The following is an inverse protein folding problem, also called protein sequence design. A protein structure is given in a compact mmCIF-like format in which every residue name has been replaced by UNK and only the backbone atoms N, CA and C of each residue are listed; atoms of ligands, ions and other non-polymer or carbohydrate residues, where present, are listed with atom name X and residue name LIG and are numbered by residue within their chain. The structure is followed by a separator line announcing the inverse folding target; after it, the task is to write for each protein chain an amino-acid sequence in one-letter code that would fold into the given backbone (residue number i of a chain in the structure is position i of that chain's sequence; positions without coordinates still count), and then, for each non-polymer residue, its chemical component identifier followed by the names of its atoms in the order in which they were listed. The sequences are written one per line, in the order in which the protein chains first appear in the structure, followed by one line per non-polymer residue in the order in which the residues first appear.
data_IF_383255383652
#
_entry.id   IF_383255383652
#
_cell.length_a   1.000
_cell.length_b   1.000
_cell.length_c   1.000
_cell.angle_alpha   90.00
_cell.angle_beta   90.00
_cell.angle_gamma   90.00
#
_symmetry.space_group_name_H-M   'P 1'
#
loop_
_entity.id
_entity.type
_entity.pdbx_description
1 polymer ?
#
# COMPACT_ATOMS: atom_id res chain seq x y z
N UNK A 1 -15.21 36.53 39.38
CA UNK A 1 -15.46 35.00 39.02
C UNK A 1 -15.00 34.79 37.59
N UNK A 2 -14.08 34.19 37.36
CA UNK A 2 -13.40 33.72 36.01
C UNK A 2 -14.18 33.27 35.08
N UNK A 3 -15.20 33.74 34.00
CA UNK A 3 -15.99 32.87 32.90
C UNK A 3 -14.79 32.00 32.03
N UNK A 4 -15.05 31.05 32.30
CA UNK A 4 -13.81 29.84 31.49
C UNK A 4 -14.18 29.79 29.87
N UNK A 5 -13.07 30.73 29.74
CA UNK A 5 -13.06 30.97 27.73
C UNK A 5 -13.05 30.01 27.03
N UNK A 6 -13.17 28.82 27.45
CA UNK A 6 -13.59 27.48 26.77
C UNK A 6 -14.85 27.33 26.33
N UNK A 7 -16.11 27.94 27.33
CA UNK A 7 -17.29 27.54 26.72
C UNK A 7 -17.74 28.54 26.22
N UNK A 8 -17.36 29.46 25.78
CA UNK A 8 -17.88 30.88 24.81
C UNK A 8 -17.13 30.32 23.57
N UNK A 9 -15.71 29.91 23.31
CA UNK A 9 -15.33 29.25 22.08
C UNK A 9 -15.95 28.31 21.60
N UNK A 10 -16.75 27.38 22.18
CA UNK A 10 -17.65 26.26 21.85
C UNK A 10 -19.02 26.67 21.31
N UNK A 11 -19.55 27.68 22.10
CA UNK A 11 -21.01 28.36 22.07
C UNK A 11 -21.01 29.44 20.57
N UNK A 12 -20.05 29.85 20.48
CA UNK A 12 -19.50 30.45 19.03
C UNK A 12 -19.13 29.88 18.08
N UNK A 13 -18.81 28.64 18.35
CA UNK A 13 -18.52 27.50 17.02
C UNK A 13 -19.71 26.89 17.11
N UNK A 14 -20.82 27.00 17.44
CA UNK A 14 -22.37 25.99 16.90
C UNK A 14 -23.01 27.19 16.58
N UNK A 15 -22.84 28.72 16.56
CA UNK A 15 -23.53 29.95 16.23
C UNK A 15 -22.71 30.34 15.20
N UNK A 16 -21.80 30.21 14.80
CA UNK A 16 -20.85 30.50 13.60
C UNK A 16 -21.07 29.04 12.46
N UNK A 17 -21.33 27.93 13.19
CA UNK A 17 -21.77 26.82 12.08
C UNK A 17 -23.35 26.86 11.66
N UNK A 18 -24.63 27.57 12.30
CA UNK A 18 -25.71 27.80 12.08
C UNK A 18 -25.62 28.82 11.22
N UNK A 19 -24.96 29.84 11.24
CA UNK A 19 -25.07 31.17 10.51
C UNK A 19 -24.41 30.90 9.42
N UNK A 20 -23.14 30.37 9.33
CA UNK A 20 -22.68 29.73 8.00
C UNK A 20 -23.43 29.03 6.43
N UNK A 21 -24.31 28.14 7.49
CA UNK A 21 -24.96 27.20 6.94
C UNK A 21 -26.77 28.00 6.05
N UNK A 22 -26.87 28.96 6.72
CA UNK A 22 -28.01 29.85 5.97
C UNK A 22 -29.83 29.27 6.84
N UNK A 23 -29.50 28.43 7.62
CA UNK A 23 -30.61 27.96 8.26
C UNK A 23 -31.09 29.29 9.79
N UNK A 24 -30.13 30.12 10.17
CA UNK A 24 -30.80 31.34 10.65
C UNK A 24 -31.52 32.41 9.40
N UNK A 25 -32.46 32.26 9.60
CA UNK A 25 -34.12 33.47 9.08
C UNK A 25 -33.56 34.65 9.88
N UNK A 26 -32.63 35.10 9.92
CA UNK A 26 -32.24 36.50 10.15
C UNK A 26 -32.50 36.71 12.00
N UNK A 27 -32.39 35.41 12.56
CA UNK A 27 -32.42 35.21 14.24
C UNK A 27 -31.42 35.59 14.53
N UNK A 28 -30.70 36.75 15.72
CA UNK A 28 -30.13 36.74 16.55
C UNK A 28 -30.12 36.05 17.90
N UNK A 29 -29.60 35.06 18.22
CA UNK A 29 -29.52 34.11 19.57
C UNK A 29 -28.74 34.91 20.46
N UNK A 30 -29.86 34.66 21.75
CA UNK A 30 -29.03 35.53 22.88
C UNK A 30 -29.38 34.13 24.17
N UNK A 31 -27.66 33.99 24.12
CA UNK A 31 -27.03 32.54 25.27
C UNK A 31 -27.45 32.97 26.51
N UNK A 32 -28.33 32.78 27.23
CA UNK A 32 -27.91 33.15 28.67
C UNK A 32 -27.11 31.88 29.85
N UNK A 33 -26.22 32.66 30.28
CA UNK A 33 -25.27 31.65 30.77
C UNK A 33 -25.72 31.14 32.03
N UNK A 34 -26.64 31.52 32.64
CA UNK A 34 -27.61 30.61 33.93
C UNK A 34 -28.47 29.44 33.57
N UNK A 35 -28.28 28.74 32.33
CA UNK A 35 -28.62 27.86 32.24
C UNK A 35 -27.67 26.47 32.03
N UNK A 36 -26.60 26.60 32.18
CA UNK A 36 -25.68 25.90 31.67
C UNK A 36 -24.81 24.96 32.87
N UNK A 37 -24.76 24.10 33.30
CA UNK A 37 -24.33 23.02 34.24
C UNK A 37 -22.90 22.87 33.73
N UNK A 38 -21.68 23.73 34.23
CA UNK A 38 -20.08 23.22 33.94
C UNK A 38 -19.44 22.14 34.30
N UNK A 39 -20.53 20.88 34.81
CA UNK A 39 -19.87 19.60 35.09
C UNK A 39 -19.90 18.94 34.34
N UNK A 40 -20.99 18.61 33.14
CA UNK A 40 -21.34 17.99 31.50
C UNK A 40 -20.19 17.37 31.18
N UNK A 41 -20.39 16.62 30.62
CA UNK A 41 -19.30 15.95 29.46
C UNK A 41 -19.69 16.44 28.58
N UNK A 42 -18.53 16.29 27.10
CA UNK A 42 -19.12 17.36 25.76
C UNK A 42 -20.65 16.53 25.46
N UNK A 43 -20.44 15.27 25.45
CA UNK A 43 -22.07 14.25 25.14
C UNK A 43 -23.49 14.56 25.96
N UNK A 44 -22.82 15.02 27.03
CA UNK A 44 -23.86 15.57 28.10
C UNK A 44 -24.12 16.68 27.81
N UNK A 45 -23.69 17.90 27.55
CA UNK A 45 -24.01 18.98 26.73
C UNK A 45 -24.64 19.08 25.60
N UNK A 46 -24.32 18.37 24.88
CA UNK A 46 -25.64 18.31 23.29
C UNK A 46 -27.07 17.84 23.84
N UNK A 47 -26.90 16.78 25.04
CA UNK A 47 -28.38 16.26 24.96
C UNK A 47 -29.05 17.78 26.11
N UNK A 48 -28.42 18.47 26.76
CA UNK A 48 -28.71 19.55 27.76
C UNK A 48 -29.69 21.03 27.32
N UNK A 49 -28.86 21.07 26.24
CA UNK A 49 -29.15 22.45 24.97
C UNK A 49 -30.95 22.47 24.99
N UNK A 50 -31.23 23.07 25.78
CA UNK A 50 -33.08 23.49 25.29
C UNK A 50 -33.07 24.94 24.60
N UNK A 51 -33.42 25.08 23.73
CA UNK A 51 -33.86 26.69 22.85
C UNK A 51 -35.80 26.85 23.56
N UNK A 52 -35.61 27.71 24.65
CA UNK A 52 -36.40 28.55 24.94
C UNK A 52 -36.61 29.31 24.46
N UNK A 53 -38.64 28.78 23.53
CA UNK A 53 -39.25 30.10 22.54
C UNK A 53 -40.21 29.00 22.08
N UNK A 54 -40.86 27.91 22.48
CA UNK A 54 -42.01 27.76 21.80
C UNK A 54 -41.63 25.82 21.86
N UNK A 55 -43.45 25.40 22.92
CA UNK A 55 -43.26 23.77 22.56
C UNK A 55 -42.53 23.15 21.99
N UNK A 56 -41.98 22.27 22.92
CA UNK A 56 -40.95 20.70 22.92
C UNK A 56 -40.65 20.47 21.37
N UNK A 57 -39.99 21.09 20.75
CA UNK A 57 -38.91 20.82 19.64
C UNK A 57 -37.96 20.11 19.33
N UNK A 58 -38.07 18.46 19.88
CA UNK A 58 -37.26 17.65 19.52
C UNK A 58 -36.00 17.95 18.28
N UNK A 59 -34.81 18.68 18.53
CA UNK A 59 -33.95 19.07 17.87
C UNK A 59 -34.16 18.73 16.18
N UNK A 60 -34.94 19.38 15.42
CA UNK A 60 -35.06 19.10 13.98
C UNK A 60 -34.39 18.13 13.71
N UNK A 61 -35.06 17.50 12.83
CA UNK A 61 -34.17 16.41 12.05
C UNK A 61 -32.72 16.49 11.25
N UNK A 62 -32.96 17.67 10.52
CA UNK A 62 -31.59 18.45 10.21
C UNK A 62 -30.62 18.71 11.03
N UNK A 63 -30.88 19.23 11.77
CA UNK A 63 -29.84 19.23 13.07
C UNK A 63 -29.24 18.27 13.78
N UNK A 64 -29.87 17.58 14.11
CA UNK A 64 -30.12 16.11 14.36
C UNK A 64 -28.55 15.23 13.49
N UNK A 65 -29.47 15.26 12.43
CA UNK A 65 -28.64 14.75 10.40
C UNK A 65 -27.25 15.41 10.75
N UNK A 66 -27.09 16.49 10.97
CA UNK A 66 -25.59 17.14 11.12
C UNK A 66 -25.12 17.18 12.08
N UNK A 67 -25.58 16.66 13.14
CA UNK A 67 -24.11 16.57 14.02
C UNK A 67 -23.54 14.51 14.23
N UNK A 68 -24.61 13.97 13.76
CA UNK A 68 -24.74 12.78 13.55
C UNK A 68 -23.69 12.45 12.31
N UNK A 69 -23.73 13.47 11.25
CA UNK A 69 -22.56 13.34 10.51
C UNK A 69 -21.61 13.81 10.95
N UNK A 70 -21.36 14.97 11.58
CA UNK A 70 -20.04 15.57 12.63
C UNK A 70 -19.21 14.13 13.01
N UNK A 71 -19.96 13.38 14.49
CA UNK A 71 -19.64 12.69 14.61
C UNK A 71 -19.20 11.52 14.05
N UNK A 72 -19.82 10.70 13.18
CA UNK A 72 -19.50 9.75 12.30
C UNK A 72 -18.16 10.02 11.39
N UNK A 73 -17.93 11.30 11.20
CA UNK A 73 -17.24 12.35 9.68
C UNK A 73 -15.68 11.61 11.26
N UNK A 74 -15.74 12.53 12.54
CA UNK A 74 -14.72 12.10 13.18
C UNK A 74 -14.14 10.96 13.46
N UNK A 75 -15.28 9.90 14.40
CA UNK A 75 -15.31 8.09 14.69
C UNK A 75 -14.20 8.06 13.63
N UNK A 76 -15.18 7.86 12.07
CA UNK A 76 -13.96 7.35 10.97
C UNK A 76 -12.61 7.94 10.93
N UNK A 77 -12.27 9.27 10.83
CA UNK A 77 -11.07 9.39 10.52
C UNK A 77 -10.08 9.23 11.80
N UNK A 78 -10.87 8.99 12.89
CA UNK A 78 -9.71 7.92 14.26
C UNK A 78 -9.51 6.67 14.18
N UNK A 79 -10.55 6.11 13.05
CA UNK A 79 -10.56 4.36 12.56
C UNK A 79 -9.48 4.51 11.90
N UNK A 80 -9.08 5.61 10.96
CA UNK A 80 -8.23 5.66 10.10
C UNK A 80 -6.80 5.97 10.47
N UNK A 81 -6.65 7.02 11.12
CA UNK A 81 -5.80 7.60 11.80
C UNK A 81 -4.54 6.19 13.03
N UNK A 82 -5.95 5.75 13.88
CA UNK A 82 -5.69 4.94 14.55
C UNK A 82 -5.44 3.34 13.90
N UNK A 83 -5.65 3.29 13.07
CA UNK A 83 -5.48 2.22 11.83
C UNK A 83 -3.89 2.12 11.36
N UNK A 84 -3.33 3.54 10.77
CA UNK A 84 -2.28 3.97 10.39
C UNK A 84 -0.86 4.01 11.47
N UNK A 85 -1.20 4.03 12.86
CA UNK A 85 -0.54 4.27 14.09
C UNK A 85 -0.37 2.70 14.82
N UNK A 86 -1.03 1.95 14.38
CA UNK A 86 -1.14 0.51 14.75
C UNK A 86 -1.93 0.54 16.29
N UNK A 87 -2.91 1.16 16.43
CA UNK A 87 -3.40 1.42 17.73
C UNK A 87 -4.62 0.23 17.94
N UNK A 88 -4.58 -0.93 18.00
CA UNK A 88 -5.59 -1.98 17.72
C UNK A 88 -6.68 -1.99 18.96
N UNK A 89 -6.47 -0.77 19.77
CA UNK A 89 -7.29 -0.90 21.19
C UNK A 89 -8.49 -0.08 20.54
N UNK A 90 -7.90 1.24 20.00
CA UNK A 90 -8.41 2.92 19.14
C UNK A 90 -9.30 2.26 18.39
N UNK A 91 -9.01 1.40 17.42
CA UNK A 91 -9.15 0.80 16.03
C UNK A 91 -10.36 -0.26 16.82
N UNK A 92 -10.76 -0.83 17.76
CA UNK A 92 -11.84 -1.97 18.50
C UNK A 92 -12.44 -1.14 18.72
N UNK A 93 -12.54 0.45 19.97
CA UNK A 93 -13.86 1.32 20.06
C UNK A 93 -13.96 1.98 19.24
N UNK A 94 -13.12 2.24 18.28
CA UNK A 94 -13.84 3.51 16.70
C UNK A 94 -14.82 2.53 15.94
N UNK A 95 -14.66 1.10 15.99
CA UNK A 95 -15.94 0.40 15.50
C UNK A 95 -17.04 0.00 16.23
N UNK A 96 -16.55 -0.39 17.48
CA UNK A 96 -17.80 -0.25 18.87
C UNK A 96 -18.70 0.80 18.49
N UNK A 97 -18.22 2.45 18.50
CA UNK A 97 -18.53 3.63 18.54
C UNK A 97 -19.15 4.23 16.90
N UNK A 98 -19.83 2.97 16.32
CA UNK A 98 -20.07 2.86 14.95
C UNK A 98 -19.37 3.86 13.58
N UNK A 99 -17.90 3.71 14.01
CA UNK A 99 -16.99 3.95 12.27
C UNK A 99 -17.43 2.71 11.72
N UNK A 100 -17.37 3.16 10.28
CA UNK A 100 -17.23 2.19 9.18
C UNK A 100 -16.13 1.60 8.72
N UNK A 101 -16.42 0.32 8.64
CA UNK A 101 -14.87 -0.50 8.89
C UNK A 101 -14.45 -0.12 7.35
N UNK A 102 -14.91 -0.14 6.21
CA UNK A 102 -14.48 0.86 4.88
C UNK A 102 -14.36 1.98 4.78
N UNK A 103 -14.09 2.92 5.42
CA UNK A 103 -13.80 4.34 5.77
C UNK A 103 -12.68 4.50 4.51
N UNK A 104 -13.25 5.39 3.61
CA UNK A 104 -12.14 5.93 2.83
C UNK A 104 -11.57 7.56 2.99
N UNK A 105 -10.18 7.25 3.50
CA UNK A 105 -10.00 8.58 3.32
C UNK A 105 -10.20 9.50 2.25
N UNK A 106 -10.05 10.74 2.23
CA UNK A 106 -10.41 11.31 1.37
C UNK A 106 -9.20 12.02 0.25
N UNK A 107 -8.16 11.47 0.47
CA UNK A 107 -6.60 11.79 0.25
C UNK A 107 -6.35 11.02 -0.60
N UNK A 108 -6.34 9.48 -0.69
CA UNK A 108 -6.11 8.59 -1.64
C UNK A 108 -7.01 7.37 -1.65
N UNK A 109 -8.25 7.82 -0.62
CA UNK A 109 -9.27 6.83 -1.10
C UNK A 109 -9.03 5.42 0.09
N UNK A 110 -8.14 5.39 0.75
CA UNK A 110 -7.37 4.20 1.37
C UNK A 110 -8.10 3.81 2.52
N UNK A 111 -8.86 2.17 2.59
CA UNK A 111 -9.63 1.76 3.86
C UNK A 111 -8.23 1.65 4.97
N UNK A 112 -8.95 1.69 6.46
CA UNK A 112 -7.82 1.43 7.55
C UNK A 112 -7.55 0.30 7.24
N UNK A 113 -8.09 -0.94 6.15
CA UNK A 113 -7.06 -2.43 6.28
C UNK A 113 -5.64 -1.97 5.36
N UNK A 114 -6.41 -1.23 4.45
CA UNK A 114 -5.00 -1.05 3.61
C UNK A 114 -4.08 -0.10 3.58
N UNK A 115 -4.35 0.88 5.04
CA UNK A 115 -3.28 1.57 5.39
C UNK A 115 -2.98 0.73 6.56
N UNK A 116 -3.47 0.18 7.50
CA UNK A 116 -2.21 -0.72 8.52
C UNK A 116 -2.03 -2.08 8.02
N UNK A 117 -2.24 -2.91 6.80
CA UNK A 117 -1.04 -3.47 6.34
C UNK A 117 0.20 -2.82 5.55
N UNK A 118 -0.10 -1.98 4.77
CA UNK A 118 1.00 -1.38 4.56
C UNK A 118 2.07 -1.33 5.65
N UNK A 119 1.55 -0.59 6.45
CA UNK A 119 2.50 -0.18 7.68
C UNK A 119 2.65 -1.73 8.63
N UNK A 120 2.19 -2.53 8.28
CA UNK A 120 2.63 -4.07 8.77
C UNK A 120 1.95 -4.37 10.57
N UNK A 121 0.55 -3.28 10.77
CA UNK A 121 0.00 -3.73 12.07
C UNK A 121 -0.66 -4.93 12.17
N UNK A 122 0.10 -6.24 12.05
CA UNK A 122 -1.07 -7.14 12.12
C UNK A 122 -1.77 -7.38 13.05
N UNK A 123 -2.23 -7.14 14.79
CA UNK A 123 -2.74 -6.82 15.54
C UNK A 123 -4.50 -5.96 15.06
N UNK A 124 -3.67 -5.09 14.35
CA UNK A 124 -5.17 -3.99 13.88
C UNK A 124 -5.65 -4.72 12.56
N UNK A 125 -4.80 -5.79 11.89
CA UNK A 125 -5.12 -6.25 10.33
C UNK A 125 -6.74 -7.02 11.08
N UNK A 126 -6.29 -7.77 12.09
CA UNK A 126 -7.33 -9.33 12.73
C UNK A 126 -8.47 -8.46 13.09
N UNK A 127 -8.26 -7.27 13.91
CA UNK A 127 -9.45 -6.44 14.41
C UNK A 127 -10.34 -6.19 13.28
N UNK A 128 -9.79 -5.49 12.03
CA UNK A 128 -10.78 -5.37 10.70
C UNK A 128 -11.07 -6.50 10.21
N UNK A 129 -9.98 -7.32 9.78
CA UNK A 129 -10.63 -8.55 9.19
C UNK A 129 -11.92 -9.65 10.11
N UNK A 130 -11.47 -9.13 11.48
CA UNK A 130 -12.78 -9.91 12.03
C UNK A 130 -14.15 -8.91 12.27
N UNK A 131 -14.20 -8.13 11.95
CA UNK A 131 -14.93 -6.60 11.97
C UNK A 131 -15.44 -6.56 10.35
N UNK A 132 -15.17 -8.11 9.23
CA UNK A 132 -15.79 -7.52 7.60
C UNK A 132 -15.00 -6.69 7.01
N UNK A 133 -14.07 -6.23 7.08
CA UNK A 133 -13.07 -4.93 6.45
C UNK A 133 -13.05 -6.14 5.02
N UNK A 134 -13.11 -4.98 3.43
CA UNK A 134 -13.08 -5.44 2.31
C UNK A 134 -11.68 -5.96 2.12
N UNK A 135 -11.48 -6.81 2.06
CA UNK A 135 -10.07 -7.09 1.96
C UNK A 135 -9.42 -6.90 0.35
N UNK A 136 -10.05 -6.94 -0.84
CA UNK A 136 -9.94 -6.75 -2.12
C UNK A 136 -10.32 -5.02 -2.09
N UNK A 137 -10.09 -4.26 -1.29
CA UNK A 137 -10.18 -2.85 -1.02
C UNK A 137 -9.01 -2.20 -1.81
N UNK A 138 -9.13 -1.28 -3.19
CA UNK A 138 -7.95 -0.37 -3.62
C UNK A 138 -8.39 0.67 -3.81
N UNK A 139 -7.29 1.53 -3.65
CA UNK A 139 -7.04 2.90 -3.78
C UNK A 139 -7.35 3.50 -4.83
N UNK A 140 -7.03 4.93 -4.91
CA UNK A 140 -7.57 5.63 -6.59
C UNK A 140 -6.18 5.05 -7.29
N UNK A 141 -5.47 4.53 -7.25
CA UNK A 141 -4.22 4.02 -8.15
C UNK A 141 -4.19 2.40 -8.44
N UNK A 142 -5.40 2.09 -7.89
CA UNK A 142 -5.34 0.63 -7.81
C UNK A 142 -4.61 -0.69 -7.29
N UNK A 143 -4.42 0.07 -6.42
CA UNK A 143 -3.53 -0.65 -5.13
C UNK A 143 -4.11 -1.27 -4.46
N UNK A 144 -4.24 -2.76 -4.24
CA UNK A 144 -5.10 -3.42 -2.99
C UNK A 144 -4.27 -3.89 -2.03
N UNK A 145 -5.25 -4.06 -0.75
CA UNK A 145 -4.36 -4.20 0.38
C UNK A 145 -3.31 -5.32 0.52
N UNK A 146 -3.71 -6.08 -0.44
CA UNK A 146 -2.14 -7.37 -0.27
C UNK A 146 -1.37 -6.81 -0.83
N UNK A 147 -1.32 -6.28 -2.40
CA UNK A 147 -0.30 -5.65 -3.09
C UNK A 147 0.56 -4.49 -2.49
N UNK A 148 0.28 -3.80 -0.88
CA UNK A 148 0.46 -2.73 -0.31
C UNK A 148 1.59 -3.11 0.64
N UNK A 149 0.84 -4.85 1.49
CA UNK A 149 1.24 -5.30 2.25
C UNK A 149 2.94 -5.92 1.96
N UNK A 150 2.47 -6.70 0.83
CA UNK A 150 3.23 -7.50 -0.26
C UNK A 150 4.82 -6.60 -0.29
N UNK A 151 4.92 -5.10 -1.17
CA UNK A 151 5.75 -4.39 -1.13
C UNK A 151 6.16 -3.77 0.26
N UNK A 152 5.71 -3.86 1.26
CA UNK A 152 6.38 -3.22 2.32
C UNK A 152 7.24 -4.54 3.13
N UNK A 153 6.85 -5.60 2.78
CA UNK A 153 7.67 -6.92 3.10
C UNK A 153 6.95 -7.42 4.68
N UNK A 154 5.71 -7.22 4.56
CA UNK A 154 4.91 -7.57 5.84
C UNK A 154 4.14 -8.73 5.97
N UNK A 155 5.44 -9.80 5.56
CA UNK A 155 5.51 -11.41 5.72
C UNK A 155 3.84 -11.61 6.55
N UNK A 156 3.72 -11.74 7.81
CA UNK A 156 3.09 -11.99 9.04
C UNK A 156 1.75 -11.21 8.42
N UNK A 157 1.46 -9.80 7.72
CA UNK A 157 0.18 -9.60 7.59
C UNK A 157 -0.02 -10.08 6.36
N UNK A 158 1.25 -10.48 5.22
CA UNK A 158 0.58 -11.19 3.77
C UNK A 158 -0.25 -12.40 3.94
N UNK A 159 0.54 -13.73 5.22
CA UNK A 159 -0.48 -14.31 5.55
C UNK A 159 -1.31 -14.38 6.11
N UNK A 160 -1.56 -13.48 7.08
CA UNK A 160 -3.22 -13.04 7.58
C UNK A 160 -4.14 -12.74 6.70
N UNK A 161 -3.61 -11.88 5.50
CA UNK A 161 -4.47 -11.77 4.31
C UNK A 161 -5.44 -12.91 4.11
N UNK A 162 -4.26 -13.52 3.51
CA UNK A 162 -4.05 -14.60 2.35
C UNK A 162 -5.39 -16.07 2.89
N UNK A 163 -5.01 -16.03 4.28
CA UNK A 163 -5.66 -16.88 4.92
C UNK A 163 -7.32 -16.75 5.47
N UNK A 164 -7.59 -15.07 4.99
CA UNK A 164 -8.70 -14.40 5.50
C UNK A 164 -9.33 -14.58 3.85
N UNK A 165 -8.74 -15.08 2.69
CA UNK A 165 -8.62 -15.20 1.13
C UNK A 165 -8.86 -13.96 0.28
N UNK A 166 -7.98 -13.17 0.74
CA UNK A 166 -7.45 -12.28 -0.03
C UNK A 166 -6.91 -12.70 -1.58
N UNK A 167 -7.13 -12.52 -2.80
CA UNK A 167 -6.32 -13.20 -3.85
C UNK A 167 -5.19 -13.01 -4.17
N UNK A 168 -4.32 -13.98 -4.28
CA UNK A 168 -3.07 -13.97 -4.09
C UNK A 168 -2.66 -13.47 -5.65
N UNK A 169 -3.16 -13.67 -6.44
CA UNK A 169 -3.15 -13.02 -8.28
C UNK A 169 -3.64 -11.49 -8.22
N UNK A 170 -4.46 -10.77 -7.39
CA UNK A 170 -5.30 -9.74 -7.72
C UNK A 170 -3.80 -9.03 -8.59
N UNK A 171 -4.36 -8.13 -9.23
CA UNK A 171 -3.32 -6.92 -10.11
C UNK A 171 -3.89 -5.35 -10.29
N UNK A 172 -2.44 -4.75 -9.80
CA UNK A 172 -3.62 -3.15 -10.08
C UNK A 172 -3.55 -2.93 -11.46
N UNK A 173 -4.68 -2.20 -11.70
CA UNK A 173 -5.32 -2.55 -13.07
C UNK A 173 -4.88 -1.12 -14.28
N UNK A 174 -3.67 -0.65 -13.84
CA UNK A 174 -3.05 0.45 -14.52
C UNK A 174 -1.74 0.05 -14.87
N UNK A 175 -1.09 -1.06 -14.18
CA UNK A 175 0.23 -1.28 -14.18
C UNK A 175 0.44 -2.98 -14.15
N UNK A 176 -0.46 -3.21 -13.96
CA UNK A 176 -0.65 -5.27 -13.91
C UNK A 176 0.32 -5.33 -13.22
N UNK A 177 0.63 -4.62 -12.07
CA UNK A 177 1.41 -5.37 -10.74
C UNK A 177 0.33 -6.36 -9.83
N UNK A 178 1.10 -7.37 -9.74
CA UNK A 178 0.80 -8.17 -8.52
C UNK A 178 1.14 -8.26 -7.51
N UNK A 179 1.08 -8.98 -6.18
CA UNK A 179 1.73 -9.19 -5.17
C UNK A 179 3.09 -9.35 -5.16
N UNK A 180 3.23 -10.75 -5.94
CA UNK A 180 5.07 -11.50 -6.05
C UNK A 180 5.41 -10.22 -6.86
N UNK A 181 5.12 -9.75 -7.97
CA UNK A 181 5.95 -8.89 -8.46
C UNK A 181 6.09 -7.56 -7.52
N UNK A 182 5.07 -6.76 -6.68
CA UNK A 182 5.78 -6.18 -5.96
C UNK A 182 6.73 -6.52 -4.76
N UNK A 183 6.59 -7.74 -4.17
CA UNK A 183 7.53 -8.42 -3.10
C UNK A 183 8.53 -8.65 -3.47
N UNK A 184 8.63 -8.83 -5.08
CA UNK A 184 9.81 -9.49 -6.36
C UNK A 184 10.91 -8.08 -6.29
N UNK A 185 10.51 -7.32 -6.80
CA UNK A 185 11.06 -5.82 -6.91
C UNK A 185 11.74 -4.92 -5.58
N UNK A 186 11.22 -5.68 -4.31
CA UNK A 186 11.65 -5.43 -3.52
C UNK A 186 12.35 -5.80 -2.49
N UNK A 187 12.71 -7.06 -2.79
CA UNK A 187 13.37 -8.37 -2.38
C UNK A 187 13.25 -8.88 -1.36
N UNK A 188 11.92 -9.05 -1.04
CA UNK A 188 11.19 -9.53 0.03
C UNK A 188 10.88 -11.32 -0.04
N UNK A 189 11.89 -11.49 0.34
CA UNK A 189 12.16 -13.24 -0.32
C UNK A 189 10.75 -14.30 0.73
N UNK A 190 10.63 -13.53 2.25
CA UNK A 190 9.43 -14.62 2.77
C UNK A 190 8.15 -13.76 2.50
N UNK A 191 7.95 -12.39 2.18
CA UNK A 191 6.44 -12.47 1.17
C UNK A 191 6.43 -13.30 -0.08
N UNK A 192 7.72 -13.28 -1.02
CA UNK A 192 7.35 -14.39 -1.67
C UNK A 192 7.32 -15.65 -1.65
N UNK A 193 7.69 -16.43 -0.74
CA UNK A 193 7.63 -17.45 -0.16
C UNK A 193 6.01 -17.83 0.33
N UNK A 194 5.55 -17.02 1.08
CA UNK A 194 4.18 -16.76 1.20
C UNK A 194 3.24 -16.59 0.50
N UNK A 195 3.21 -15.94 -0.39
CA UNK A 195 2.68 -15.21 -0.99
C UNK A 195 2.37 -16.78 -2.81
N UNK A 196 3.55 -17.71 -2.92
CA UNK A 196 3.79 -18.52 -3.51
C UNK A 196 2.78 -19.81 -2.70
N UNK A 197 2.84 -20.00 -1.71
CA UNK A 197 2.03 -21.27 -0.72
C UNK A 197 0.51 -20.49 -0.67
N UNK A 198 0.31 -19.57 -1.15
CA UNK A 198 -1.22 -19.06 -1.11
C UNK A 198 -1.87 -19.30 -2.29
N UNK A 199 -0.70 -19.53 -3.46
CA UNK A 199 -1.25 -19.83 -4.59
C UNK A 199 -0.76 -18.76 -5.83
N UNK A 200 -0.43 -18.30 -5.51
CA UNK A 200 0.74 -16.80 -6.14
C UNK A 200 1.18 -17.55 -7.42
N UNK A 201 0.70 -17.04 -8.49
CA UNK A 201 1.56 -17.26 -9.87
C UNK A 201 3.22 -17.01 -9.86
N UNK A 202 3.97 -18.13 -9.99
CA UNK A 202 5.48 -17.10 -10.40
C UNK A 202 5.94 -17.02 -11.77
N UNK A 203 4.68 -17.05 -12.51
CA UNK A 203 4.93 -16.67 -14.02
C UNK A 203 3.70 -15.51 -14.17
N UNK A 204 3.40 -14.93 -12.84
CA UNK A 204 2.59 -13.71 -13.20
C UNK A 204 3.61 -12.29 -14.19
N UNK A 205 2.76 -11.78 -14.96
CA UNK A 205 3.39 -10.55 -15.48
C UNK A 205 2.79 -9.46 -15.63
N UNK A 206 3.72 -8.14 -15.03
CA UNK A 206 2.27 -6.79 -15.23
C UNK A 206 2.67 -6.10 -16.79
N UNK A 207 2.26 -4.76 -16.49
CA UNK A 207 1.66 -4.66 -17.98
C UNK A 207 2.70 -4.27 -18.80
N UNK A 208 4.14 -4.34 -18.75
CA UNK A 208 5.35 -4.35 -19.43
C UNK A 208 6.12 -6.34 -19.62
N UNK A 209 5.16 -6.82 -19.43
CA UNK A 209 5.44 -8.51 -20.03
C UNK A 209 6.86 -9.22 -18.88
N UNK A 210 7.04 -8.40 -18.03
CA UNK A 210 8.32 -8.72 -16.63
C UNK A 210 7.24 -9.36 -15.70
N UNK A 211 7.92 -10.44 -15.55
CA UNK A 211 7.79 -11.71 -14.58
C UNK A 211 8.47 -11.25 -13.28
N UNK A 212 8.09 -11.57 -12.39
CA UNK A 212 9.06 -11.63 -10.64
C UNK A 212 10.29 -12.11 -10.84
N UNK A 213 10.75 -12.72 -11.99
CA UNK A 213 12.20 -12.87 -12.19
C UNK A 213 12.59 -11.91 -12.46
N UNK A 214 12.59 -10.91 -13.75
CA UNK A 214 12.43 -10.06 -14.17
C UNK A 214 12.52 -8.60 -13.12
N UNK A 215 12.04 -8.55 -12.15
CA UNK A 215 11.95 -7.65 -11.42
C UNK A 215 13.12 -8.06 -9.77
N UNK A 216 13.07 -9.45 -9.92
CA UNK A 216 14.22 -9.71 -8.87
C UNK A 216 15.60 -9.75 -9.45
N UNK A 217 16.22 -9.62 -10.46
CA UNK A 217 17.33 -9.19 -11.30
C UNK A 217 17.63 -7.85 -11.49
N UNK A 218 16.37 -7.08 -11.05
CA UNK A 218 17.01 -5.29 -11.78
C UNK A 218 17.05 -4.98 -10.03
N UNK A 219 16.59 -6.23 -8.79
CA UNK A 219 16.36 -5.58 -7.44
C UNK A 219 17.88 -5.42 -6.93
N UNK A 220 18.22 -4.54 -6.68
CA UNK A 220 19.48 -4.22 -5.76
C UNK A 220 19.73 -4.53 -4.05
N UNK A 221 20.05 -5.81 -3.74
CA UNK A 221 20.14 -5.56 -2.33
C UNK A 221 20.55 -7.40 -1.99
N UNK A 222 20.65 -7.38 -0.86
CA UNK A 222 20.84 -9.13 -0.16
C UNK A 222 19.07 -9.75 -0.17
N UNK A 223 18.24 -9.44 -0.55
CA UNK A 223 16.90 -10.33 -0.73
C UNK A 223 16.57 -10.98 -2.27
N UNK A 224 17.29 -10.14 -3.35
CA UNK A 224 17.25 -10.87 -4.52
C UNK A 224 17.61 -12.01 -4.66
N UNK A 225 18.67 -12.97 -4.05
CA UNK A 225 18.85 -14.07 -3.92
C UNK A 225 18.15 -14.89 -3.30
N UNK A 226 17.02 -14.79 -2.68
CA UNK A 226 16.27 -15.34 -1.72
C UNK A 226 15.04 -15.49 -2.42
N UNK A 227 14.62 -14.23 -3.21
CA UNK A 227 13.79 -14.44 -4.04
C UNK A 227 13.73 -15.06 -5.49
N UNK A 228 14.82 -15.06 -5.98
CA UNK A 228 15.22 -15.71 -6.91
C UNK A 228 14.77 -17.17 -6.80
N UNK A 229 16.02 -17.74 -5.68
CA UNK A 229 15.26 -19.40 -5.51
C UNK A 229 14.04 -19.71 -5.49
N UNK A 230 13.11 -18.27 -4.55
CA UNK A 230 11.84 -19.16 -4.32
C UNK A 230 10.90 -19.20 -5.43
N UNK A 231 11.44 -18.09 -6.56
CA UNK A 231 10.89 -18.43 -7.61
C UNK A 231 11.25 -19.57 -8.68
N UNK A 232 12.76 -19.74 -8.38
CA UNK A 232 12.76 -20.60 -9.68
C UNK A 232 12.36 -21.99 -8.93
N UNK A 233 12.01 -22.54 -7.49
CA UNK A 233 12.38 -23.81 -7.08
C UNK A 233 10.68 -23.71 -6.89
N UNK A 234 9.49 -22.75 -7.06
CA UNK A 234 8.31 -22.98 -7.63
C UNK A 234 7.80 -23.21 -8.94
N UNK A 235 9.05 -23.15 -9.61
CA UNK A 235 8.95 -23.13 -11.39
C UNK A 235 8.87 -21.97 -12.40
N UNK A 236 9.25 -20.93 -12.30
CA UNK A 236 9.47 -19.90 -12.82
C UNK A 236 10.62 -20.05 -14.18
N UNK A 237 9.38 -19.59 -15.35
CA UNK A 237 10.36 -19.53 -16.12
C UNK A 237 11.53 -18.97 -16.71
N UNK A 238 12.35 -19.36 -17.02
CA UNK A 238 13.96 -18.92 -16.90
C UNK A 238 14.01 -17.62 -17.83
N UNK A 239 13.54 -18.32 -19.37
CA UNK A 239 13.71 -17.86 -20.82
C UNK A 239 12.77 -17.01 -21.13
N UNK A 240 11.56 -16.17 -20.22
CA UNK A 240 11.00 -15.24 -20.89
C UNK A 240 11.11 -14.17 -21.05
N UNK A 241 10.75 -13.49 -22.36
CA UNK A 241 11.08 -12.07 -22.87
C UNK A 241 10.39 -11.10 -22.13
N UNK A 242 10.63 -10.19 -21.74
CA UNK A 242 9.79 -9.05 -20.65
C UNK A 242 9.90 -8.27 -21.83
N UNK A 243 9.45 -6.80 -21.82
CA UNK A 243 9.58 -5.18 -22.55
C UNK A 243 10.86 -5.62 -23.45
N UNK A 244 10.72 -5.12 -24.57
CA UNK A 244 12.17 -5.23 -25.36
C UNK A 244 12.99 -6.27 -25.99
N UNK A 245 12.44 -7.24 -25.13
CA UNK A 245 12.58 -8.68 -25.59
C UNK A 245 13.74 -8.79 -24.71
N UNK A 246 13.90 -8.48 -23.37
CA UNK A 246 15.04 -8.86 -22.58
C UNK A 246 14.70 -9.57 -21.70
N UNK A 247 15.50 -10.44 -21.02
CA UNK A 247 15.49 -11.78 -20.41
C UNK A 247 15.59 -11.53 -18.97
N UNK A 248 15.72 -12.38 -17.54
CA UNK A 248 15.72 -12.12 -16.81
C UNK A 248 17.51 -11.88 -16.34
N UNK A 249 18.19 -12.72 -17.31
CA UNK A 249 19.54 -12.92 -16.60
C UNK A 249 20.09 -11.90 -17.78
N UNK A 250 19.45 -10.96 -18.55
CA UNK A 250 20.02 -9.76 -19.61
C UNK A 250 19.69 -9.03 -18.26
N UNK A 251 18.66 -8.88 -17.40
CA UNK A 251 18.87 -7.76 -16.63
C UNK A 251 19.61 -7.48 -15.81
N UNK A 252 19.88 -8.85 -15.03
CA UNK A 252 20.86 -9.04 -13.75
C UNK A 252 22.31 -9.28 -14.20
N UNK A 253 22.17 -9.34 -15.85
CA UNK A 253 23.90 -8.54 -16.02
C UNK A 253 24.34 -7.40 -16.10
N UNK A 254 23.26 -6.78 -16.51
CA UNK A 254 23.01 -5.11 -17.13
C UNK A 254 23.16 -4.30 -15.32
N UNK A 255 22.34 -5.00 -14.83
CA UNK A 255 22.92 -4.31 -13.25
C UNK A 255 23.68 -4.74 -12.28
N UNK A 256 24.45 -5.92 -13.04
CA UNK A 256 25.44 -6.43 -12.32
C UNK A 256 25.38 -6.98 -10.87
N UNK A 257 24.17 -7.81 -11.04
CA UNK A 257 23.62 -8.83 -9.91
C UNK A 257 24.21 -10.37 -10.45
N UNK A 258 25.62 -10.38 -10.05
CA UNK A 258 26.07 -11.55 -10.32
C UNK A 258 25.77 -12.72 -9.72
N UNK A 259 25.06 -12.58 -7.99
CA UNK A 259 24.25 -13.69 -7.56
C UNK A 259 22.86 -13.93 -8.09
N UNK A 260 22.12 -13.44 -8.48
CA UNK A 260 21.22 -13.69 -9.50
C UNK A 260 21.59 -14.02 -10.83
N UNK A 261 22.38 -13.76 -11.56
CA UNK A 261 22.56 -14.38 -12.63
C UNK A 261 23.18 -15.61 -12.35
N UNK A 262 24.20 -15.89 -11.53
CA UNK A 262 24.55 -17.34 -11.37
C UNK A 262 23.29 -18.25 -10.93
N UNK A 263 22.29 -17.44 -10.13
CA UNK A 263 21.06 -18.72 -9.58
C UNK A 263 20.77 -19.09 -11.35
N UNK A 264 20.03 -17.75 -12.15
CA UNK A 264 19.53 -17.85 -13.68
C UNK A 264 20.45 -18.75 -14.38
N UNK A 265 21.64 -18.60 -14.58
CA UNK A 265 22.24 -19.69 -15.20
C UNK A 265 22.37 -21.28 -14.78
N UNK A 266 22.70 -21.31 -13.38
CA UNK A 266 22.17 -22.42 -13.29
C UNK A 266 20.68 -23.30 -13.07
N UNK A 267 20.02 -22.30 -13.51
CA UNK A 267 18.51 -22.92 -13.82
C UNK A 267 18.18 -22.94 -15.16
N UNK A 268 19.34 -22.99 -15.94
CA UNK A 268 19.31 -23.01 -17.79
C UNK A 268 18.96 -21.80 -18.48
N UNK A 269 19.22 -20.59 -17.83
CA UNK A 269 19.01 -19.56 -18.67
C UNK A 269 20.25 -19.37 -19.51
N UNK A 270 19.48 -18.72 -20.89
CA UNK A 270 19.98 -18.82 -22.26
C UNK A 270 21.01 -17.66 -22.09
N UNK A 271 21.77 -17.38 -22.09
CA UNK A 271 23.34 -16.41 -21.91
C UNK A 271 23.03 -15.87 -23.68
N UNK A 272 22.81 -16.96 -24.68
CA UNK A 272 23.22 -16.54 -25.54
C UNK A 272 21.80 -15.67 -26.70
N UNK A 273 21.08 -15.85 -25.97
CA UNK A 273 19.64 -15.03 -26.25
C UNK A 273 19.47 -14.29 -26.97
N UNK A 274 19.02 -13.07 -27.61
CA UNK A 274 18.82 -11.94 -28.17
C UNK A 274 17.53 -11.30 -27.56
N UNK A 275 17.92 -10.00 -27.27
CA UNK A 275 16.82 -9.11 -27.21
C UNK A 275 16.31 -8.66 -28.73
N UNK A 276 14.83 -7.64 -28.12
CA UNK A 276 14.60 -7.20 -30.00
C UNK A 276 15.51 -6.31 -30.88
N UNK A 277 16.74 -5.46 -29.64
CA UNK A 277 18.08 -4.61 -30.20
C UNK A 277 19.10 -5.35 -30.51
N UNK A 278 19.03 -7.50 -30.67
CA UNK A 278 19.67 -7.84 -31.33
C UNK A 278 20.84 -8.02 -30.01
N UNK A 279 21.47 -7.64 -28.63
CA UNK A 279 21.86 -7.49 -27.41
C UNK A 279 21.82 -8.97 -26.65
N UNK A 280 22.62 -9.25 -26.67
CA UNK A 280 22.95 -11.02 -25.79
C UNK A 280 23.38 -10.33 -24.31
N UNK A 281 22.86 -11.10 -23.06
CA UNK A 281 23.40 -10.83 -21.87
C UNK A 281 24.72 -11.59 -21.72
N UNK A 282 25.46 -12.03 -22.71
CA UNK A 282 26.87 -12.52 -22.60
C UNK A 282 27.43 -11.27 -22.46
N UNK A 283 27.33 -10.90 -23.95
CA UNK A 283 28.34 -9.63 -23.95
C UNK A 283 28.33 -8.42 -22.80
N UNK A 284 27.66 -8.47 -22.13
CA UNK A 284 27.21 -7.58 -20.33
C UNK A 284 28.02 -8.19 -19.78
N UNK A 285 28.06 -9.25 -19.43
CA UNK A 285 28.16 -10.66 -18.49
C UNK A 285 29.85 -10.35 -18.95
N UNK A 286 30.28 -10.51 -19.69
CA UNK A 286 31.78 -10.88 -19.91
C UNK A 286 32.60 -8.84 -19.93
N UNK A 287 31.88 -8.50 -20.37
CA UNK A 287 32.10 -6.92 -20.34
C UNK A 287 32.14 -6.45 -18.68
N UNK A 288 30.91 -6.08 -18.06
CA UNK A 288 31.40 -5.68 -17.25
C UNK A 288 31.01 -6.16 -15.66
N UNK A 289 31.55 -7.69 -15.33
CA UNK A 289 31.48 -8.32 -14.01
C UNK A 289 32.36 -8.68 -13.68
N UNK A 290 33.51 -9.47 -14.78
CA UNK A 290 34.99 -9.78 -14.18
C UNK A 290 34.72 -10.98 -12.96
N UNK A 291 33.41 -11.42 -13.37
CA UNK A 291 33.73 -12.96 -12.51
C UNK A 291 33.84 -14.35 -13.19
N UNK A 292 34.72 -14.59 -12.54
CA UNK A 292 35.48 -15.41 -13.45
C UNK A 292 34.61 -17.19 -13.78
N UNK A 293 33.64 -17.16 -12.81
CA UNK A 293 32.64 -18.53 -12.74
C UNK A 293 31.78 -18.28 -13.35
N UNK A 294 31.19 -16.89 -13.51
CA UNK A 294 30.42 -16.97 -14.85
C UNK A 294 31.01 -16.84 -16.17
N UNK A 295 31.88 -15.99 -16.49
CA UNK A 295 32.56 -15.98 -17.48
C UNK A 295 33.57 -17.36 -17.98
N UNK A 296 33.77 -18.04 -16.89
CA UNK A 296 33.83 -19.96 -17.44
C UNK A 296 32.91 -20.96 -18.09
N UNK A 297 31.56 -20.22 -17.04
CA UNK A 297 30.23 -21.06 -17.89
C UNK A 297 29.98 -20.57 -18.90
N UNK A 298 30.60 -19.52 -19.27
CA UNK A 298 30.01 -18.68 -20.38
C UNK A 298 30.44 -18.75 -21.77
N UNK A 299 31.67 -19.06 -21.91
CA UNK A 299 32.88 -19.37 -22.73
C UNK A 299 33.03 -17.52 -23.11
N UNK A 300 33.59 -16.53 -22.05
CA UNK A 300 33.61 -15.16 -22.68
C UNK A 300 34.86 -15.12 -23.47
N UNK A 301 35.13 -14.67 -24.63
CA UNK A 301 35.98 -14.33 -25.26
C UNK A 301 37.17 -13.56 -24.66
N UNK A 302 38.47 -13.95 -25.26
CA UNK A 302 39.56 -13.50 -24.26
C UNK A 302 40.13 -11.99 -25.03
N UNK A 303 39.53 -11.05 -24.36
CA UNK A 303 39.57 -9.26 -24.41
C UNK A 303 38.24 -8.75 -23.93
N UNK A 304 38.22 -8.09 -22.87
CA UNK A 304 37.44 -7.92 -21.79
C UNK A 304 36.77 -6.31 -22.27
N UNK A 305 35.51 -5.80 -21.83
CA UNK A 305 34.97 -4.63 -22.17
C UNK A 305 35.19 -3.56 -23.30
N UNK A 306 34.82 -3.50 -24.10
CA UNK A 306 34.65 -2.37 -24.92
C UNK A 306 34.23 -1.46 -24.02
N UNK A 307 34.74 -0.48 -23.33
CA UNK A 307 34.13 0.29 -22.59
C UNK A 307 33.42 1.36 -23.14
N UNK A 308 33.42 1.22 -24.94
CA UNK A 308 32.53 2.11 -25.66
C UNK A 308 30.77 1.57 -25.70
N UNK A 309 30.68 0.46 -25.21
CA UNK A 309 28.91 0.02 -25.47
C UNK A 309 28.12 0.84 -24.31
N UNK A 310 28.35 0.89 -22.97
CA UNK A 310 28.02 1.10 -22.08
C UNK A 310 27.48 2.57 -22.00
N UNK A 311 28.87 3.57 -22.30
CA UNK A 311 28.62 4.88 -22.35
C UNK A 311 27.89 5.88 -23.95
N UNK A 312 28.06 4.47 -24.62
CA UNK A 312 26.77 4.91 -25.86
C UNK A 312 25.45 4.63 -25.54
N UNK A 313 25.14 3.30 -24.85
CA UNK A 313 23.66 3.36 -24.76
C UNK A 313 23.17 4.15 -23.29
N UNK A 314 23.73 4.51 -22.25
CA UNK A 314 23.85 5.60 -21.07
C UNK A 314 23.58 6.88 -22.05
N UNK A 315 23.88 7.70 -22.61
CA UNK A 315 24.26 8.63 -23.41
C UNK A 315 22.53 8.08 -24.74
N UNK A 316 21.93 7.15 -25.04
CA UNK A 316 20.80 7.11 -25.62
C UNK A 316 19.59 7.25 -24.59
N UNK A 317 19.75 6.71 -23.61
CA UNK A 317 18.51 6.43 -22.21
C UNK A 317 18.27 7.40 -21.57
N UNK A 318 19.33 8.77 -21.55
CA UNK A 318 19.27 10.29 -20.75
C UNK A 318 19.44 10.63 -21.80
N UNK A 319 18.77 10.59 -23.01
CA UNK A 319 18.08 12.17 -23.69
C UNK A 319 16.46 11.56 -23.99
#
# INVERSE_FOLDING_TARGET
MAVDGGLWRRAAAVACLLAVLGLAGGRVWDIDERTVDPSLTDAEWVDSVKLEGGQGLELAAPTRGLLNLQKNTTVNQTLWAAARNGSAEIVAQALKDGAHVDYRNGAHNDTPLAVAAFYGHLKVVNVLLTSGADLEAADDNGLTVLIGASQEGHALVVAALLVAGADPNATAPSSGVSPISAAALKGHGDVVVALLAGGASPSATDADGDTPLHLAAVTLGGGAKNVTRALLDAGARVNVKGSDGDTPVFWASYFGNVGVANLLVAAGANVTMTNDAGDVPGDVICGCLGDAEIEQAIQCPEGGCEKGFVRHRLGQLLK
#
